data_IF_352573746691
#
_entry.id   IF_352573746691
#
_cell.length_a   1.000
_cell.length_b   1.000
_cell.length_c   1.000
_cell.angle_alpha   90.00
_cell.angle_beta   90.00
_cell.angle_gamma   90.00
#
_symmetry.space_group_name_H-M   'P 1'
#
loop_
_entity.id
_entity.type
_entity.pdbx_description
1 polymer ?
#
# COMPACT_ATOMS: atom_id res chain seq x y z
N UNK A 1 26.92 -14.63 12.97
CA UNK A 1 26.81 -14.94 11.21
C UNK A 1 25.91 -14.02 11.15
N UNK A 2 26.29 -13.38 10.40
CA UNK A 2 26.28 -11.65 9.61
C UNK A 2 25.85 -11.60 8.39
N UNK A 3 24.99 -11.26 7.52
CA UNK A 3 24.43 -11.74 6.20
C UNK A 3 25.22 -10.72 5.33
N UNK A 4 26.06 -9.78 5.38
CA UNK A 4 26.79 -9.16 4.31
C UNK A 4 27.77 -9.67 3.68
N UNK A 5 28.28 -11.07 3.82
CA UNK A 5 29.73 -11.27 3.04
C UNK A 5 29.50 -11.90 2.03
N UNK A 6 28.06 -11.89 1.64
CA UNK A 6 27.95 -12.71 0.22
C UNK A 6 27.53 -12.53 -0.77
N UNK A 7 28.39 -10.98 -1.85
CA UNK A 7 28.36 -10.28 -3.09
C UNK A 7 29.39 -10.28 -3.44
N UNK A 8 30.88 -10.69 -3.09
CA UNK A 8 31.72 -10.30 -3.56
C UNK A 8 32.39 -11.70 -4.75
N UNK A 9 31.95 -12.31 -4.89
CA UNK A 9 31.85 -13.49 -5.82
C UNK A 9 30.94 -13.94 -7.18
N UNK A 10 30.82 -12.48 -7.80
CA UNK A 10 30.19 -13.24 -9.39
C UNK A 10 31.55 -13.29 -10.59
N UNK A 11 31.80 -14.40 -10.80
CA UNK A 11 32.87 -14.34 -12.03
C UNK A 11 32.28 -15.06 -13.19
N UNK A 12 31.93 -14.30 -13.98
CA UNK A 12 31.34 -14.70 -15.12
C UNK A 12 32.76 -15.67 -16.49
N UNK A 13 32.28 -16.52 -16.57
CA UNK A 13 33.11 -17.75 -17.03
C UNK A 13 32.34 -17.31 -18.88
N UNK A 14 33.98 -16.97 -19.85
CA UNK A 14 33.78 -16.81 -20.83
C UNK A 14 32.92 -17.15 -22.18
N UNK A 15 32.49 -16.57 -23.32
CA UNK A 15 31.96 -16.44 -24.21
C UNK A 15 30.80 -15.83 -24.72
N UNK A 16 31.53 -14.45 -24.34
CA UNK A 16 30.56 -13.51 -25.54
C UNK A 16 31.29 -12.90 -26.28
N UNK A 17 31.21 -11.77 -27.37
CA UNK A 17 32.19 -10.61 -28.00
C UNK A 17 31.41 -9.44 -27.67
N UNK A 18 30.19 -9.30 -26.98
CA UNK A 18 29.41 -8.46 -27.17
C UNK A 18 28.92 -6.90 -26.16
N UNK A 19 29.73 -7.23 -25.11
CA UNK A 19 30.12 -6.48 -23.87
C UNK A 19 30.68 -5.43 -23.42
N UNK A 20 31.42 -5.43 -25.02
CA UNK A 20 32.49 -4.57 -24.88
C UNK A 20 32.06 -2.83 -24.95
N UNK A 21 30.84 -2.79 -25.06
CA UNK A 21 30.35 -1.34 -25.58
C UNK A 21 29.49 -0.48 -24.55
N UNK A 22 29.57 -1.62 -23.23
CA UNK A 22 28.34 -1.29 -21.71
C UNK A 22 30.24 -1.08 -20.57
N UNK A 23 31.01 -1.86 -21.02
CA UNK A 23 32.06 -1.30 -19.86
C UNK A 23 33.22 -0.18 -19.68
N UNK A 24 32.83 1.10 -20.84
CA UNK A 24 33.60 2.16 -20.95
C UNK A 24 32.88 3.48 -20.12
N UNK A 25 31.59 3.17 -19.90
CA UNK A 25 30.55 4.25 -19.28
C UNK A 25 31.14 4.27 -17.65
N UNK A 26 31.12 3.25 -17.57
CA UNK A 26 31.26 2.87 -15.81
C UNK A 26 32.95 3.03 -15.03
N UNK A 27 33.36 3.59 -16.12
CA UNK A 27 34.81 4.04 -15.64
C UNK A 27 35.39 4.85 -15.40
N UNK A 28 34.43 6.14 -15.64
CA UNK A 28 34.50 7.60 -15.67
C UNK A 28 33.85 8.22 -14.56
N UNK A 29 34.01 8.04 -13.14
CA UNK A 29 33.53 8.15 -12.44
C UNK A 29 33.74 8.04 -10.94
N UNK A 30 34.57 7.35 -11.22
CA UNK A 30 35.56 6.61 -9.59
C UNK A 30 36.87 7.86 -9.71
N UNK A 31 36.96 9.16 -9.72
CA UNK A 31 38.06 10.25 -9.00
C UNK A 31 37.27 11.41 -8.53
N UNK A 32 37.20 11.22 -7.11
CA UNK A 32 37.76 11.85 -6.61
C UNK A 32 37.65 11.64 -5.13
N UNK A 33 39.27 10.45 -4.65
CA UNK A 33 40.45 10.43 -4.03
C UNK A 33 40.27 11.86 -3.21
N UNK A 34 40.40 12.99 -2.76
CA UNK A 34 40.86 14.36 -2.04
C UNK A 34 39.82 14.91 -1.31
N UNK A 35 40.07 15.42 -0.18
CA UNK A 35 39.91 16.12 0.56
C UNK A 35 38.45 15.83 1.39
N UNK A 36 38.51 15.21 2.78
CA UNK A 36 38.33 15.92 4.15
C UNK A 36 38.78 16.78 4.14
N UNK A 37 37.54 17.80 4.36
CA UNK A 37 37.18 18.99 4.94
C UNK A 37 36.34 18.25 6.28
N UNK A 38 36.93 17.93 7.46
CA UNK A 38 36.19 17.80 8.42
C UNK A 38 34.96 19.21 8.41
N UNK A 39 34.63 19.41 7.84
CA UNK A 39 33.16 20.80 7.70
C UNK A 39 32.32 19.83 8.47
N UNK A 40 32.86 20.33 10.21
CA UNK A 40 31.91 19.62 11.16
C UNK A 40 31.04 20.52 10.90
N UNK A 41 29.85 19.86 10.17
CA UNK A 41 28.53 20.38 10.46
C UNK A 41 28.37 21.35 11.94
N UNK A 42 28.05 22.45 12.05
CA UNK A 42 27.50 23.11 13.29
C UNK A 42 25.82 23.06 13.11
N UNK A 43 25.47 23.22 13.98
CA UNK A 43 23.67 23.28 14.35
C UNK A 43 23.44 24.31 12.95
N UNK A 44 23.88 25.16 12.96
CA UNK A 44 23.32 26.29 11.72
C UNK A 44 23.59 25.73 10.54
N UNK A 45 24.39 25.53 10.33
CA UNK A 45 24.43 24.22 8.99
C UNK A 45 23.60 23.20 8.74
N UNK A 46 23.70 22.79 9.63
CA UNK A 46 22.50 21.29 9.37
C UNK A 46 20.84 21.76 9.48
N UNK A 47 20.19 23.13 9.78
CA UNK A 47 19.12 23.42 9.97
C UNK A 47 19.21 24.02 8.45
N UNK A 48 19.83 24.70 7.96
CA UNK A 48 19.74 25.59 6.84
C UNK A 48 19.82 23.93 5.48
N UNK A 49 20.93 23.28 5.67
CA UNK A 49 20.59 22.03 4.96
C UNK A 49 19.31 20.99 4.99
N UNK A 50 18.39 21.55 6.41
CA UNK A 50 17.17 20.63 6.31
C UNK A 50 15.80 21.85 5.69
N UNK A 51 16.16 23.22 6.14
CA UNK A 51 15.45 24.11 5.41
C UNK A 51 15.57 23.47 3.97
N UNK A 52 16.50 23.73 3.28
CA UNK A 52 16.51 23.34 1.50
C UNK A 52 15.82 21.99 1.49
N UNK A 53 15.59 20.94 2.46
CA UNK A 53 15.03 20.02 1.98
C UNK A 53 13.41 19.70 2.41
N UNK A 54 13.24 20.82 2.88
CA UNK A 54 11.90 21.11 3.40
C UNK A 54 11.38 21.86 2.84
N UNK A 55 12.00 22.86 1.43
CA UNK A 55 10.70 23.42 0.55
C UNK A 55 9.74 23.19 -0.49
N UNK A 56 9.24 21.83 -0.25
CA UNK A 56 8.06 21.40 -0.76
C UNK A 56 7.08 21.32 0.31
N UNK A 57 7.35 21.67 1.40
CA UNK A 57 6.08 21.69 2.31
C UNK A 57 5.59 23.18 1.96
N UNK A 58 4.10 23.08 2.34
CA UNK A 58 3.53 24.34 3.64
C UNK A 58 4.24 24.76 4.43
N UNK A 59 4.50 26.13 4.42
CA UNK A 59 5.29 26.75 5.37
C UNK A 59 5.46 27.10 6.90
N UNK A 60 3.97 26.90 7.22
CA UNK A 60 3.72 26.41 8.58
C UNK A 60 4.14 24.44 8.84
N UNK A 61 4.50 23.84 8.15
CA UNK A 61 4.98 22.89 8.37
C UNK A 61 6.40 23.30 8.37
N UNK A 62 7.08 23.45 7.54
CA UNK A 62 8.52 24.01 7.41
C UNK A 62 8.65 24.48 8.74
N UNK A 63 8.27 25.71 9.15
CA UNK A 63 8.60 26.42 10.58
C UNK A 63 8.22 25.37 11.62
N UNK A 64 7.25 24.32 11.81
CA UNK A 64 6.74 23.50 13.13
C UNK A 64 8.12 22.65 12.68
N UNK A 65 8.53 21.79 11.60
CA UNK A 65 9.97 21.17 11.91
C UNK A 65 11.08 21.51 12.12
N UNK A 66 11.48 23.16 11.65
CA UNK A 66 12.69 23.30 12.35
C UNK A 66 12.50 23.89 13.91
N UNK A 67 11.63 23.85 14.34
CA UNK A 67 11.34 24.32 16.00
C UNK A 67 11.38 23.16 16.36
N UNK A 68 10.84 21.83 15.54
CA UNK A 68 11.08 20.74 16.72
C UNK A 68 12.68 20.66 16.61
N UNK A 69 13.52 20.54 15.70
CA UNK A 69 15.16 20.14 15.80
C UNK A 69 16.01 21.21 16.78
N UNK A 70 15.33 22.75 16.49
CA UNK A 70 16.14 23.56 17.40
C UNK A 70 15.67 23.44 18.57
N UNK A 71 14.35 22.69 19.13
CA UNK A 71 14.50 22.44 20.24
C UNK A 71 15.13 21.17 20.84
N UNK A 72 15.43 20.28 19.94
CA UNK A 72 15.96 18.95 20.35
C UNK A 72 17.82 19.12 20.58
N UNK A 73 18.11 20.47 19.71
CA UNK A 73 19.71 20.86 20.42
C UNK A 73 19.84 21.75 21.27
N UNK A 74 18.77 22.12 21.74
CA UNK A 74 18.97 22.90 22.81
C UNK A 74 18.46 21.94 24.25
N UNK A 75 17.76 20.67 23.76
CA UNK A 75 18.06 19.96 25.25
C UNK A 75 18.92 19.06 25.52
N UNK A 76 19.69 18.51 24.00
CA UNK A 76 20.71 18.39 24.04
C UNK A 76 22.30 19.04 24.35
N UNK A 77 22.01 20.19 24.53
CA UNK A 77 23.44 21.00 24.82
C UNK A 77 22.97 21.36 26.87
N UNK A 78 21.50 21.06 26.87
CA UNK A 78 20.97 21.58 28.46
C UNK A 78 21.43 19.90 29.22
N UNK A 79 21.82 18.68 28.34
CA UNK A 79 22.17 17.91 28.67
C UNK A 79 23.48 17.18 28.34
N UNK A 80 24.72 18.43 28.20
CA UNK A 80 25.74 18.46 28.10
C UNK A 80 26.58 17.83 27.22
N UNK A 81 25.69 17.66 25.76
CA UNK A 81 25.99 17.19 24.84
C UNK A 81 26.24 18.34 23.82
N UNK A 82 27.68 18.00 22.52
CA UNK A 82 28.16 18.32 21.64
C UNK A 82 27.32 18.55 20.65
N UNK A 83 26.91 19.45 19.82
CA UNK A 83 26.62 19.52 18.46
C UNK A 83 26.72 18.26 17.23
N UNK A 84 28.44 18.16 17.48
CA UNK A 84 28.83 17.14 16.89
C UNK A 84 28.16 15.85 17.09
N UNK A 85 27.90 15.37 18.08
CA UNK A 85 26.95 14.38 18.75
C UNK A 85 26.09 13.92 18.57
N UNK A 86 25.00 14.83 18.46
CA UNK A 86 23.71 15.10 17.76
C UNK A 86 23.51 14.99 16.34
N UNK A 87 24.51 15.54 15.52
CA UNK A 87 24.45 15.30 13.70
C UNK A 87 24.85 13.75 13.91
N UNK A 88 25.56 13.63 14.18
CA UNK A 88 26.26 12.34 13.93
C UNK A 88 25.20 11.32 14.33
N UNK A 89 24.70 11.73 15.52
CA UNK A 89 23.03 11.40 15.89
C UNK A 89 22.01 10.80 14.62
N UNK A 90 21.68 11.93 14.23
CA UNK A 90 20.85 12.17 13.12
C UNK A 90 20.50 11.84 12.01
N UNK A 91 22.16 11.32 11.64
CA UNK A 91 22.59 10.42 10.78
C UNK A 91 22.44 9.01 10.95
N UNK A 92 22.21 8.20 12.03
CA UNK A 92 22.12 7.25 12.26
C UNK A 92 20.94 6.72 12.44
N UNK A 93 20.08 6.21 11.68
CA UNK A 93 18.53 6.59 11.81
C UNK A 93 18.13 5.30 12.92
N UNK A 94 18.89 4.37 13.65
CA UNK A 94 18.72 3.08 13.90
C UNK A 94 18.31 3.01 15.79
N UNK A 95 19.32 3.96 16.33
CA UNK A 95 19.27 4.09 18.05
C UNK A 95 19.67 5.51 18.13
N UNK A 96 18.29 5.56 19.15
CA UNK A 96 17.84 6.61 19.95
C UNK A 96 18.87 6.62 21.05
N UNK A 97 19.07 8.20 21.64
CA UNK A 97 19.83 8.60 22.80
C UNK A 97 19.47 7.96 23.64
N UNK A 98 20.08 7.45 24.55
CA UNK A 98 19.44 7.30 26.17
C UNK A 98 19.19 8.39 26.83
N UNK A 99 19.55 9.37 26.56
CA UNK A 99 19.42 10.61 27.53
C UNK A 99 17.87 11.39 26.91
N UNK A 100 17.85 10.65 25.76
CA UNK A 100 15.86 10.91 25.23
C UNK A 100 15.59 9.99 25.68
N UNK A 101 15.94 8.77 26.36
CA UNK A 101 14.59 7.99 26.64
C UNK A 101 14.01 8.13 27.87
N UNK A 102 14.55 9.23 28.58
CA UNK A 102 14.00 9.58 29.78
C UNK A 102 13.19 11.30 30.11
N UNK A 103 13.04 11.70 28.74
CA UNK A 103 12.31 12.95 28.34
C UNK A 103 12.10 13.24 27.08
N UNK A 104 12.33 12.27 25.59
CA UNK A 104 11.28 12.46 24.63
C UNK A 104 10.27 11.69 24.84
N UNK A 105 8.89 12.90 24.17
CA UNK A 105 7.87 12.43 23.85
C UNK A 105 7.83 10.90 23.24
N UNK A 106 6.89 10.23 22.55
CA UNK A 106 7.38 8.85 21.97
C UNK A 106 6.89 9.46 20.46
N UNK A 107 8.13 9.68 19.95
CA UNK A 107 8.58 10.63 18.65
C UNK A 107 7.50 9.80 17.63
N UNK A 108 6.84 8.35 17.75
CA UNK A 108 6.40 7.82 16.76
C UNK A 108 4.72 8.38 17.28
N UNK A 109 4.23 9.06 18.12
CA UNK A 109 2.81 9.35 18.29
C UNK A 109 2.66 11.00 18.13
N UNK A 110 3.47 11.82 17.55
CA UNK A 110 3.65 13.74 17.23
C UNK A 110 4.00 12.82 15.99
N UNK A 111 2.19 13.07 14.92
CA UNK A 111 2.65 13.60 14.10
C UNK A 111 1.85 15.33 14.89
N UNK A 112 1.90 16.36 14.05
CA UNK A 112 1.29 17.61 14.17
C UNK A 112 -0.39 17.20 14.06
N UNK A 113 -1.28 17.03 14.97
CA UNK A 113 -2.46 17.50 14.65
C UNK A 113 -1.84 19.58 14.32
N UNK A 114 -2.67 19.44 13.05
CA UNK A 114 -2.84 21.33 12.88
C UNK A 114 -3.02 21.47 14.29
N UNK A 115 -2.77 22.98 14.32
CA UNK A 115 -2.68 23.98 15.45
C UNK A 115 -4.18 24.00 15.96
N UNK A 116 -3.87 23.43 17.36
CA UNK A 116 -5.26 23.03 18.34
C UNK A 116 -5.96 24.19 18.35
N UNK A 117 -6.57 24.72 17.74
CA UNK A 117 -7.75 25.45 17.97
C UNK A 117 -9.63 24.75 16.76
N UNK A 118 -9.41 23.77 16.75
CA UNK A 118 -10.76 23.20 16.11
C UNK A 118 -10.69 21.48 16.01
N UNK A 119 -10.50 20.80 17.45
CA UNK A 119 -10.99 20.11 17.94
C UNK A 119 -11.97 19.02 16.86
N UNK A 120 -13.08 20.36 16.54
CA UNK A 120 -14.19 19.76 15.54
C UNK A 120 -13.12 19.18 13.95
N UNK A 121 -12.66 20.29 13.58
CA UNK A 121 -11.55 20.39 12.43
C UNK A 121 -11.17 18.51 12.23
N UNK A 122 -10.66 18.43 13.49
CA UNK A 122 -9.99 17.10 13.67
C UNK A 122 -10.94 15.97 13.83
N UNK A 123 -11.96 15.59 14.42
CA UNK A 123 -13.17 15.04 14.43
C UNK A 123 -13.40 14.66 13.17
N UNK A 124 -14.02 15.83 12.09
CA UNK A 124 -14.26 16.36 10.73
C UNK A 124 -13.26 15.42 9.54
N UNK A 125 -11.90 15.49 9.93
CA UNK A 125 -10.90 15.11 8.87
C UNK A 125 -11.42 13.75 9.21
N UNK A 126 -11.38 12.69 10.83
CA UNK A 126 -11.36 11.80 10.94
C UNK A 126 -12.56 11.08 10.43
N UNK A 127 -13.45 11.51 10.59
CA UNK A 127 -15.10 10.93 10.22
C UNK A 127 -14.57 11.13 8.75
N UNK A 128 -14.46 12.32 7.84
CA UNK A 128 -14.39 12.57 6.44
C UNK A 128 -13.43 11.50 6.30
N UNK A 129 -12.20 11.05 6.16
CA UNK A 129 -11.33 9.79 6.14
C UNK A 129 -12.32 8.74 6.23
N UNK A 130 -12.73 8.40 6.95
CA UNK A 130 -13.45 7.21 7.59
C UNK A 130 -14.64 6.68 6.85
N UNK A 131 -15.43 7.86 6.20
CA UNK A 131 -16.47 7.74 5.12
C UNK A 131 -15.88 7.91 3.36
N UNK A 132 -14.46 8.52 3.42
CA UNK A 132 -14.16 8.11 1.96
C UNK A 132 -13.80 6.96 1.76
N UNK A 133 -12.53 6.39 2.99
CA UNK A 133 -12.43 5.14 2.91
C UNK A 133 -13.72 3.80 2.44
N UNK A 134 -14.47 4.45 3.27
CA UNK A 134 -16.07 3.43 3.18
C UNK A 134 -16.61 3.76 2.13
N UNK A 135 -16.20 4.71 1.44
CA UNK A 135 -16.92 4.63 0.58
C UNK A 135 -16.10 3.91 -1.32
N UNK A 136 -14.82 4.21 -1.29
CA UNK A 136 -13.61 3.86 -2.28
C UNK A 136 -13.87 2.34 -2.16
N UNK A 137 -13.81 1.96 -0.78
CA UNK A 137 -13.46 0.60 -0.64
C UNK A 137 -15.13 -0.58 -0.72
N UNK A 138 -16.27 0.46 0.19
CA UNK A 138 -17.14 -0.37 0.05
C UNK A 138 -18.09 -0.25 -1.74
N UNK A 139 -17.99 0.78 -2.19
CA UNK A 139 -18.77 0.68 -3.39
C UNK A 139 -17.91 -0.33 -4.70
N UNK A 140 -16.60 -0.59 -4.45
CA UNK A 140 -16.59 -1.78 -5.52
C UNK A 140 -16.44 -3.24 -5.16
N UNK A 141 -16.66 -2.75 -3.96
CA UNK A 141 -17.36 -4.43 -3.01
C UNK A 141 -18.49 -4.72 -3.16
N UNK A 142 -19.71 -3.73 -2.92
CA UNK A 142 -21.02 -4.26 -3.32
C UNK A 142 -20.86 -3.95 -4.84
N UNK A 143 -20.44 -3.47 -6.00
CA UNK A 143 -20.94 -3.74 -7.27
C UNK A 143 -20.30 -5.21 -7.71
N UNK A 144 -19.30 -5.80 -7.07
CA UNK A 144 -18.79 -6.89 -7.32
C UNK A 144 -19.46 -8.04 -6.82
N UNK A 145 -19.99 -8.04 -5.63
CA UNK A 145 -21.23 -8.97 -4.85
C UNK A 145 -22.47 -8.77 -5.89
N UNK A 146 -23.13 -7.39 -6.40
CA UNK A 146 -23.73 -7.29 -7.04
C UNK A 146 -23.39 -8.40 -8.52
N UNK A 147 -22.56 -8.12 -9.49
CA UNK A 147 -21.87 -9.29 -10.32
C UNK A 147 -22.61 -10.19 -10.58
N UNK A 148 -21.60 -11.06 -8.86
CA UNK A 148 -21.42 -12.39 -8.66
C UNK A 148 -23.01 -12.82 -8.45
N UNK A 149 -24.21 -12.35 -7.68
CA UNK A 149 -25.61 -12.35 -7.41
C UNK A 149 -26.34 -12.38 -8.90
N UNK A 150 -26.19 -11.42 -9.96
CA UNK A 150 -26.40 -11.31 -11.11
C UNK A 150 -26.13 -12.31 -11.78
N UNK A 151 -24.97 -12.52 -11.90
CA UNK A 151 -24.55 -13.83 -12.71
C UNK A 151 -25.00 -15.45 -12.06
N UNK A 152 -24.92 -15.61 -10.85
CA UNK A 152 -25.77 -16.69 -10.28
C UNK A 152 -27.43 -16.82 -9.86
N UNK A 153 -28.02 -15.82 -10.64
CA UNK A 153 -29.19 -16.06 -10.72
C UNK A 153 -29.64 -15.84 -12.11
N UNK A 154 -28.98 -15.72 -12.78
CA UNK A 154 -29.07 -15.53 -14.39
C UNK A 154 -28.81 -17.15 -14.67
N UNK A 155 -27.97 -18.12 -14.22
CA UNK A 155 -27.32 -19.02 -13.71
C UNK A 155 -28.47 -20.32 -14.10
N UNK A 156 -29.24 -19.51 -12.60
CA UNK A 156 -30.80 -20.05 -11.97
C UNK A 156 -31.73 -20.28 -13.13
N UNK A 157 -32.02 -18.88 -13.49
CA UNK A 157 -32.85 -19.13 -14.69
C UNK A 157 -32.58 -20.15 -15.92
N UNK A 158 -31.10 -20.07 -16.71
CA UNK A 158 -31.19 -20.47 -17.26
C UNK A 158 -31.17 -22.43 -17.35
N UNK A 159 -31.10 -22.65 -16.22
CA UNK A 159 -30.98 -24.18 -15.41
C UNK A 159 -32.48 -24.19 -15.82
N UNK A 160 -33.85 -23.31 -15.47
CA UNK A 160 -35.45 -23.50 -15.31
C UNK A 160 -35.63 -23.36 -16.14
N UNK A 161 -35.16 -22.85 -17.52
CA UNK A 161 -35.46 -22.46 -18.88
C UNK A 161 -36.80 -23.32 -19.06
N UNK A 162 -36.24 -25.01 -19.56
CA UNK A 162 -36.84 -25.79 -20.31
C UNK A 162 -38.58 -26.26 -18.69
N UNK A 163 -38.57 -25.63 -17.91
CA UNK A 163 -39.92 -25.46 -17.30
C UNK A 163 -40.59 -24.70 -17.76
N UNK A 164 -39.66 -23.20 -17.79
CA UNK A 164 -40.17 -21.37 -18.19
C UNK A 164 -40.92 -22.47 -20.16
N UNK A 165 -40.56 -22.93 -20.41
CA UNK A 165 -40.90 -23.05 -22.00
C UNK A 165 -42.13 -24.33 -21.50
N UNK A 166 -41.65 -24.99 -21.26
CA UNK A 166 -43.13 -25.66 -20.86
C UNK A 166 -44.53 -25.30 -20.65
N UNK A 167 -44.30 -24.36 -19.30
CA UNK A 167 -45.57 -23.46 -18.78
C UNK A 167 -46.04 -22.71 -19.92
N UNK A 168 -45.27 -21.60 -20.52
CA UNK A 168 -45.03 -21.09 -21.70
C UNK A 168 -46.11 -21.70 -22.74
N UNK A 169 -45.51 -22.59 -23.54
CA UNK A 169 -46.50 -22.96 -24.61
C UNK A 169 -47.49 -23.99 -24.50
N UNK A 170 -47.59 -24.60 -23.12
CA UNK A 170 -48.51 -25.49 -22.85
C UNK A 170 -47.88 -27.21 -24.33
N UNK A 171 -48.91 -28.49 -23.64
CA UNK A 171 -48.29 -29.53 -24.06
C UNK A 171 -49.13 -29.26 -25.54
N UNK A 172 -49.91 -29.06 -26.31
CA UNK A 172 -50.41 -29.07 -28.11
C UNK A 172 -49.35 -28.29 -28.64
N UNK A 173 -48.66 -29.03 -28.77
CA UNK A 173 -46.87 -28.64 -29.94
C UNK A 173 -47.23 -29.52 -31.04
N UNK A 174 -46.91 -29.07 -31.96
CA UNK A 174 -46.43 -29.89 -33.44
C UNK A 174 -44.93 -30.05 -32.80
N UNK A 175 -44.67 -31.68 -33.48
CA UNK A 175 -43.35 -31.95 -33.33
C UNK A 175 -42.17 -31.04 -34.38
N UNK A 176 -42.36 -30.18 -34.71
CA UNK A 176 -41.38 -29.90 -35.62
C UNK A 176 -40.75 -28.52 -34.22
N UNK A 177 -41.76 -27.89 -33.43
CA UNK A 177 -41.76 -26.64 -32.85
C UNK A 177 -40.75 -27.28 -31.43
N UNK A 178 -41.54 -28.25 -30.77
CA UNK A 178 -41.23 -29.09 -30.08
C UNK A 178 -39.52 -29.41 -29.96
N UNK A 179 -39.22 -30.07 -30.97
CA UNK A 179 -37.60 -30.63 -30.92
C UNK A 179 -36.98 -29.34 -31.10
N UNK A 180 -37.42 -28.06 -31.77
CA UNK A 180 -36.66 -26.81 -31.76
C UNK A 180 -36.48 -26.37 -30.00
N UNK A 181 -37.21 -25.98 -29.60
CA UNK A 181 -37.60 -25.81 -28.10
C UNK A 181 -36.46 -27.04 -27.06
N UNK A 182 -36.77 -27.86 -27.43
CA UNK A 182 -35.84 -28.96 -26.71
C UNK A 182 -34.42 -29.02 -27.06
N UNK A 183 -33.85 -28.47 -27.95
CA UNK A 183 -32.78 -28.68 -28.67
C UNK A 183 -32.31 -27.18 -27.89
N UNK A 184 -32.82 -26.25 -28.06
CA UNK A 184 -32.85 -24.76 -27.30
C UNK A 184 -32.48 -24.97 -26.31
N UNK A 185 -33.64 -25.21 -25.35
CA UNK A 185 -33.65 -25.36 -23.87
C UNK A 185 -32.55 -26.11 -23.68
N UNK A 186 -31.90 -26.90 -24.05
CA UNK A 186 -30.67 -27.84 -23.86
C UNK A 186 -29.06 -27.07 -23.76
N UNK A 187 -29.30 -26.47 -24.71
CA UNK A 187 -28.72 -25.51 -24.60
C UNK A 187 -28.17 -24.54 -23.83
N UNK A 188 -29.48 -23.61 -23.09
CA UNK A 188 -29.25 -22.79 -22.41
C UNK A 188 -29.37 -23.96 -20.70
N UNK A 189 -29.96 -24.82 -21.16
CA UNK A 189 -29.49 -25.17 -20.02
C UNK A 189 -27.68 -25.82 -19.57
N UNK A 190 -27.56 -25.97 -20.44
CA UNK A 190 -25.78 -26.28 -20.62
C UNK A 190 -25.14 -24.94 -20.75
N UNK A 191 -25.40 -23.68 -20.84
CA UNK A 191 -25.07 -22.61 -20.55
C UNK A 191 -25.09 -21.88 -19.10
N UNK A 192 -26.39 -22.46 -18.66
CA UNK A 192 -27.14 -22.12 -17.03
C UNK A 192 -25.73 -23.03 -16.31
N UNK A 193 -25.44 -24.12 -16.21
CA UNK A 193 -24.52 -25.17 -16.04
C UNK A 193 -23.35 -24.58 -15.93
N UNK A 194 -22.90 -24.01 -17.02
CA UNK A 194 -21.14 -23.66 -16.94
C UNK A 194 -21.22 -22.10 -16.36
N UNK A 195 -22.14 -21.10 -15.73
CA UNK A 195 -22.12 -20.29 -15.53
C UNK A 195 -21.81 -20.36 -14.06
N UNK A 196 -23.00 -21.51 -13.65
CA UNK A 196 -22.97 -22.31 -12.22
C UNK A 196 -22.17 -22.69 -11.68
N UNK A 197 -21.29 -23.45 -12.57
CA UNK A 197 -19.94 -24.13 -12.06
C UNK A 197 -18.80 -23.33 -12.09
N UNK A 198 -18.61 -21.82 -12.95
CA UNK A 198 -17.86 -21.00 -12.60
C UNK A 198 -18.06 -20.41 -11.38
N UNK A 199 -19.32 -19.82 -10.82
CA UNK A 199 -19.79 -19.46 -9.76
C UNK A 199 -19.64 -19.97 -8.61
N UNK A 200 -19.61 -21.28 -8.53
CA UNK A 200 -19.43 -22.38 -7.47
C UNK A 200 -17.45 -22.28 -6.92
N UNK A 201 -16.98 -21.64 -8.24
CA UNK A 201 -15.73 -21.76 -7.98
C UNK A 201 -15.06 -20.45 -7.46
N UNK A 202 -15.97 -19.44 -8.16
CA UNK A 202 -15.54 -17.79 -8.08
C UNK A 202 -15.82 -17.33 -6.82
N UNK A 203 -17.03 -17.88 -5.89
CA UNK A 203 -18.20 -17.17 -5.00
C UNK A 203 -17.08 -17.47 -3.61
N UNK A 204 -16.42 -19.19 -3.33
CA UNK A 204 -16.04 -19.45 -1.93
C UNK A 204 -14.13 -18.54 -2.33
N UNK A 205 -13.85 -18.20 -3.60
CA UNK A 205 -12.56 -17.55 -3.54
C UNK A 205 -12.86 -16.07 -3.12
N UNK A 206 -13.18 -14.94 -3.44
CA UNK A 206 -13.75 -14.14 -3.42
C UNK A 206 -13.99 -13.97 -1.65
N UNK A 207 -15.44 -14.65 -1.02
CA UNK A 207 -15.77 -14.76 0.46
C UNK A 207 -14.07 -15.12 1.16
N UNK A 208 -13.27 -16.17 0.91
CA UNK A 208 -11.81 -16.05 1.35
C UNK A 208 -11.08 -14.90 1.25
N UNK A 209 -10.63 -14.15 0.13
CA UNK A 209 -9.92 -13.16 -0.11
C UNK A 209 -10.92 -11.74 0.95
N UNK A 210 -12.08 -11.93 1.13
CA UNK A 210 -12.74 -10.74 2.12
C UNK A 210 -12.46 -11.34 3.49
N UNK A 211 -12.45 -12.06 3.83
CA UNK A 211 -11.94 -12.41 5.47
C UNK A 211 -10.38 -12.76 5.22
N UNK A 212 -9.92 -12.26 5.11
CA UNK A 212 -8.15 -12.28 4.64
C UNK A 212 -8.04 -10.87 5.12
N UNK A 213 -8.93 -10.00 3.99
CA UNK A 213 -8.54 -8.49 4.25
C UNK A 213 -9.02 -8.19 5.34
N UNK A 214 -10.21 -8.43 6.10
CA UNK A 214 -11.36 -8.09 7.68
C UNK A 214 -9.83 -8.39 8.27
N UNK A 215 -9.22 -9.63 8.28
CA UNK A 215 -8.24 -10.29 8.96
C UNK A 215 -7.20 -9.41 8.97
N UNK A 216 -6.47 -8.85 8.05
CA UNK A 216 -5.51 -8.34 8.02
C UNK A 216 -5.41 -6.92 8.67
N UNK A 217 -6.76 -5.96 8.15
CA UNK A 217 -6.92 -4.80 8.80
C UNK A 217 -6.92 -4.95 10.62
N UNK A 218 -8.14 -5.99 10.91
CA UNK A 218 -8.21 -6.11 12.28
C UNK A 218 -6.71 -6.49 13.29
N UNK A 219 -5.76 -7.40 12.42
CA UNK A 219 -4.26 -7.63 13.27
C UNK A 219 -3.56 -6.20 13.19
N UNK A 220 -3.75 -5.46 12.07
CA UNK A 220 -2.98 -3.85 12.23
C UNK A 220 -3.69 -2.98 13.68
N UNK A 221 -5.16 -3.04 13.74
CA UNK A 221 -5.57 -2.33 14.60
C UNK A 221 -5.18 -3.08 16.21
N UNK A 222 -4.44 -4.07 15.81
CA UNK A 222 -4.14 -4.53 17.36
C UNK A 222 -2.66 -5.05 17.49
N UNK A 223 -1.65 -4.37 16.73
CA UNK A 223 -0.69 -4.26 16.89
C UNK A 223 0.26 -5.44 16.97
N UNK A 224 -0.44 -6.47 16.09
CA UNK A 224 0.25 -7.39 15.81
C UNK A 224 1.20 -7.60 14.70
#
# INVERSE_FOLDING_TARGET
MNVYSCMCRYRPKSHDRSYLVTMTVFMYGCSNKNKRRDFQMNKDDFLRGLELRLRGLPEDEQRRIQYVYEELFRQAEANGKSEREIIEWLSQPNRGPEWMTSQAPPMYESYPTPPQDNTAKSMLISVALGFFNLIFVLAPFLAICGVLFSFSLVSLILIASPIFIMIGTGFEQTNTILLVELFGSLVLVGLGLLFGSAMLAIVPRFSRLVRTYIRANKRLIKGE
#
